data_IF_166332122371
#
_entry.id   IF_166332122371
#
_cell.length_a   1.000
_cell.length_b   1.000
_cell.length_c   1.000
_cell.angle_alpha   90.00
_cell.angle_beta   90.00
_cell.angle_gamma   90.00
#
_symmetry.space_group_name_H-M   'P 1'
#
loop_
_entity.id
_entity.type
_entity.pdbx_description
1 polymer ?
#
# COMPACT_ATOMS: atom_id res chain seq x y z
N UNK A 1 2.14 -25.95 14.18
CA UNK A 1 1.17 -26.40 12.90
C UNK A 1 1.35 -26.18 11.48
N UNK A 2 0.49 -26.87 10.40
CA UNK A 2 0.59 -26.67 8.86
C UNK A 2 -0.08 -25.48 8.47
N UNK A 3 0.07 -24.45 7.73
CA UNK A 3 -0.69 -23.52 7.14
C UNK A 3 -1.70 -24.05 6.32
N UNK A 4 -1.70 -25.38 6.07
CA UNK A 4 -3.17 -25.92 5.77
C UNK A 4 -3.92 -26.58 6.50
N UNK A 5 -5.21 -26.50 6.39
CA UNK A 5 -6.31 -27.36 7.76
C UNK A 5 -6.33 -28.06 7.44
N UNK A 6 -5.99 -28.96 5.94
CA UNK A 6 -5.98 -30.41 6.38
C UNK A 6 -4.93 -31.55 7.29
N UNK A 7 -4.08 -30.74 7.46
CA UNK A 7 -3.25 -31.24 7.83
C UNK A 7 -3.20 -31.12 9.22
N UNK A 8 -3.65 -32.23 10.16
CA UNK A 8 -4.20 -31.67 11.93
C UNK A 8 -3.29 -32.80 13.04
N UNK A 9 -2.56 -33.29 12.41
CA UNK A 9 -1.41 -33.99 13.42
C UNK A 9 -0.59 -33.03 13.45
N UNK A 10 -0.23 -33.01 14.37
CA UNK A 10 1.79 -32.23 15.01
C UNK A 10 2.37 -32.50 14.04
N UNK A 11 3.28 -32.08 13.36
CA UNK A 11 4.29 -31.90 12.72
C UNK A 11 5.65 -32.14 13.60
N UNK A 12 6.98 -32.55 12.99
CA UNK A 12 8.26 -32.03 14.02
C UNK A 12 9.14 -32.36 13.24
N UNK A 13 9.75 -31.08 13.43
CA UNK A 13 11.40 -31.62 13.01
C UNK A 13 12.26 -32.70 12.60
N UNK A 14 12.99 -33.45 11.98
CA UNK A 14 13.21 -34.30 11.70
C UNK A 14 14.34 -34.23 12.44
N UNK A 15 14.88 -35.20 13.17
CA UNK A 15 15.85 -35.38 13.99
C UNK A 15 17.88 -34.93 13.63
N UNK A 16 17.44 -35.23 12.49
CA UNK A 16 18.31 -34.95 11.24
C UNK A 16 18.89 -33.72 11.07
N UNK A 17 17.80 -32.88 11.00
CA UNK A 17 17.87 -31.35 10.31
C UNK A 17 18.57 -30.62 11.91
N UNK A 18 19.69 -29.65 10.82
CA UNK A 18 20.82 -28.96 11.36
C UNK A 18 19.56 -27.90 12.68
N UNK A 19 18.47 -27.84 12.43
CA UNK A 19 17.81 -26.70 13.15
C UNK A 19 16.72 -27.56 13.95
N UNK A 20 16.99 -29.05 14.30
CA UNK A 20 16.66 -29.48 15.23
C UNK A 20 17.25 -28.95 16.87
N UNK A 21 16.34 -28.53 17.63
CA UNK A 21 16.59 -28.59 18.90
C UNK A 21 15.59 -29.27 20.13
N UNK A 22 16.53 -29.58 21.31
CA UNK A 22 15.24 -30.08 22.13
C UNK A 22 14.49 -28.97 23.14
N UNK A 23 15.52 -27.81 22.87
CA UNK A 23 15.15 -26.44 23.88
C UNK A 23 14.19 -25.93 22.15
N UNK A 24 12.82 -25.75 22.66
CA UNK A 24 11.89 -24.83 21.58
C UNK A 24 12.19 -23.42 21.63
N UNK A 25 12.63 -22.99 22.66
CA UNK A 25 13.12 -21.50 22.14
C UNK A 25 14.04 -21.44 20.69
N UNK A 26 14.53 -22.24 20.98
CA UNK A 26 15.89 -22.13 19.94
C UNK A 26 15.49 -22.62 18.13
N UNK A 27 13.93 -22.57 18.23
CA UNK A 27 13.11 -23.46 17.10
C UNK A 27 12.65 -21.99 16.19
N UNK A 28 13.32 -21.82 14.80
CA UNK A 28 12.12 -20.65 14.10
C UNK A 28 11.04 -21.17 14.53
N UNK A 29 10.34 -20.24 14.52
CA UNK A 29 8.44 -19.99 14.58
C UNK A 29 8.25 -20.26 13.24
N UNK A 30 8.64 -19.69 12.47
CA UNK A 30 8.28 -20.20 10.73
C UNK A 30 9.27 -20.82 9.96
N UNK A 31 8.42 -21.44 9.21
CA UNK A 31 9.76 -22.48 8.19
C UNK A 31 8.95 -23.05 7.49
N UNK A 32 9.69 -23.16 5.98
CA UNK A 32 9.04 -24.01 4.74
C UNK A 32 9.51 -25.43 4.96
N UNK A 33 9.46 -26.41 4.49
CA UNK A 33 9.45 -27.52 3.74
C UNK A 33 9.19 -28.33 3.11
N UNK A 34 10.20 -29.49 2.49
CA UNK A 34 9.75 -30.12 1.29
C UNK A 34 9.04 -31.44 1.21
N UNK A 35 9.22 -31.86 2.30
CA UNK A 35 8.24 -33.08 2.22
C UNK A 35 7.79 -33.67 3.73
N UNK A 36 6.63 -34.06 4.02
CA UNK A 36 6.37 -35.22 4.97
C UNK A 36 6.91 -36.45 5.13
N UNK A 37 7.22 -37.15 6.16
CA UNK A 37 7.55 -38.23 6.17
C UNK A 37 7.30 -38.74 7.85
N UNK A 38 6.12 -39.79 7.53
CA UNK A 38 6.20 -40.61 8.36
C UNK A 38 6.69 -41.66 9.51
N UNK A 39 7.08 -41.74 10.64
CA UNK A 39 7.98 -42.49 11.14
C UNK A 39 7.43 -43.33 11.95
N UNK A 40 7.75 -44.86 12.92
CA UNK A 40 7.58 -45.47 14.02
C UNK A 40 8.36 -45.05 14.51
N UNK A 41 8.03 -44.76 15.95
CA UNK A 41 9.42 -44.25 16.93
C UNK A 41 9.29 -45.76 17.61
N UNK A 42 10.06 -45.72 18.63
CA UNK A 42 10.36 -46.97 19.40
C UNK A 42 9.26 -47.32 20.82
N UNK A 43 8.59 -46.79 20.66
CA UNK A 43 7.19 -46.92 21.30
C UNK A 43 5.66 -47.32 20.45
N UNK A 44 6.17 -47.64 19.14
CA UNK A 44 5.55 -47.78 18.10
C UNK A 44 4.40 -47.12 17.73
N UNK A 45 4.40 -45.92 18.73
CA UNK A 45 3.56 -44.54 17.96
C UNK A 45 4.23 -44.07 16.82
N UNK A 46 3.27 -43.49 15.55
CA UNK A 46 3.69 -42.84 14.50
C UNK A 46 3.74 -41.41 14.43
N UNK A 47 4.83 -40.43 14.23
CA UNK A 47 5.05 -39.45 14.09
C UNK A 47 5.54 -39.16 12.67
N UNK A 48 4.98 -37.89 12.71
CA UNK A 48 5.11 -37.32 11.31
C UNK A 48 6.37 -35.95 11.37
N UNK A 49 7.06 -36.33 10.27
CA UNK A 49 8.30 -35.53 10.34
C UNK A 49 8.56 -34.47 9.41
N UNK A 50 8.99 -33.26 9.32
CA UNK A 50 9.17 -32.67 7.82
C UNK A 50 10.87 -32.74 7.73
N UNK A 51 11.04 -32.55 6.75
CA UNK A 51 12.24 -33.12 5.98
C UNK A 51 12.51 -31.41 4.81
N UNK A 52 14.06 -31.26 4.70
CA UNK A 52 14.67 -30.13 4.35
C UNK A 52 13.96 -28.84 4.28
N UNK A 53 13.89 -28.60 5.59
CA UNK A 53 13.33 -27.54 6.49
C UNK A 53 14.18 -26.30 6.46
N UNK A 54 13.79 -25.19 6.02
CA UNK A 54 14.08 -23.78 6.19
C UNK A 54 13.39 -22.90 6.68
N UNK A 55 14.43 -22.23 7.71
CA UNK A 55 13.72 -20.81 8.54
C UNK A 55 13.20 -19.77 7.70
N UNK A 56 11.82 -18.84 7.79
CA UNK A 56 11.89 -18.22 7.37
C UNK A 56 11.24 -17.10 8.20
N UNK A 57 11.53 -15.34 7.42
CA UNK A 57 10.74 -14.62 8.21
C UNK A 57 9.14 -14.39 7.85
N UNK A 58 8.22 -14.16 8.63
CA UNK A 58 7.09 -13.58 8.48
C UNK A 58 6.47 -12.76 7.57
N UNK A 59 7.40 -11.56 7.27
CA UNK A 59 7.62 -10.46 6.61
C UNK A 59 7.53 -11.06 5.11
N UNK A 60 8.01 -12.06 4.56
CA UNK A 60 8.53 -12.49 3.33
C UNK A 60 7.37 -13.39 2.90
N UNK A 61 6.75 -13.47 3.66
CA UNK A 61 5.26 -14.02 3.09
C UNK A 61 4.61 -13.64 2.41
N UNK A 62 4.00 -12.02 2.51
CA UNK A 62 2.84 -11.78 1.89
C UNK A 62 3.38 -11.32 0.57
N UNK A 63 4.80 -10.85 0.45
CA UNK A 63 4.96 -10.43 -0.62
C UNK A 63 5.29 -11.55 -1.65
N UNK A 64 5.89 -13.02 -0.90
CA UNK A 64 6.05 -14.32 -1.60
C UNK A 64 4.67 -14.79 -2.14
N UNK A 65 4.07 -14.36 -1.64
CA UNK A 65 2.28 -15.17 -2.08
C UNK A 65 1.53 -14.07 -2.21
N UNK A 66 1.99 -12.95 -3.03
CA UNK A 66 0.97 -12.15 -4.06
C UNK A 66 0.46 -12.72 -5.10
N UNK A 67 -0.52 -12.37 -5.37
CA UNK A 67 -1.60 -12.81 -6.51
C UNK A 67 -1.76 -14.50 -6.57
N UNK A 68 -1.48 -15.24 -5.09
CA UNK A 68 -1.87 -16.73 -5.10
C UNK A 68 -3.09 -16.42 -3.99
N UNK A 69 -3.79 -18.11 -3.67
CA UNK A 69 -4.93 -17.82 -2.73
C UNK A 69 -4.51 -18.44 -1.05
N UNK A 70 -3.18 -18.14 -1.15
CA UNK A 70 -2.48 -18.72 -0.02
C UNK A 70 -2.28 -17.50 1.37
N UNK A 71 -2.43 -16.17 0.39
CA UNK A 71 -2.87 -14.57 1.44
C UNK A 71 -4.27 -14.43 1.08
N UNK A 72 -5.05 -14.15 2.04
CA UNK A 72 -5.88 -13.28 2.40
C UNK A 72 -5.93 -11.45 2.70
N UNK A 73 -5.79 -10.62 2.01
CA UNK A 73 -5.82 -9.38 2.36
C UNK A 73 -7.34 -8.72 3.00
N UNK A 74 -6.67 -8.34 4.18
CA UNK A 74 -7.79 -7.51 4.95
C UNK A 74 -8.37 -6.04 4.42
N UNK A 75 -8.86 -5.04 5.64
CA UNK A 75 -8.92 -3.97 5.35
C UNK A 75 -7.59 -2.69 5.67
N UNK A 76 -7.70 -1.90 5.29
CA UNK A 76 -6.74 -1.03 4.81
C UNK A 76 -6.39 -0.11 6.15
N UNK A 77 -5.13 -0.28 6.84
CA UNK A 77 -4.69 -0.12 8.44
C UNK A 77 -4.36 1.52 8.84
N UNK A 78 -4.73 2.14 9.48
CA UNK A 78 -4.56 3.21 10.08
C UNK A 78 -3.48 3.58 9.76
N UNK A 79 -2.36 2.72 10.60
CA UNK A 79 -0.73 3.02 10.47
C UNK A 79 0.10 1.84 10.16
N UNK A 80 1.15 2.01 9.34
CA UNK A 80 1.69 3.13 9.32
C UNK A 80 0.68 4.63 8.06
N UNK A 81 0.88 5.49 7.91
CA UNK A 81 0.29 6.10 7.05
C UNK A 81 0.32 6.08 5.78
N UNK A 82 -0.41 6.53 5.02
CA UNK A 82 -0.25 5.93 3.39
C UNK A 82 0.92 7.28 3.14
N UNK A 83 1.35 6.44 1.94
CA UNK A 83 2.30 7.08 1.23
C UNK A 83 2.43 7.19 -0.02
N UNK A 84 2.96 7.89 -0.93
CA UNK A 84 3.38 7.96 -2.68
C UNK A 84 4.44 6.85 -2.71
N UNK A 85 4.49 6.03 -3.90
CA UNK A 85 5.73 5.56 -4.22
C UNK A 85 5.65 5.74 -5.54
N UNK A 86 7.07 6.25 -6.02
CA UNK A 86 7.16 7.04 -7.29
C UNK A 86 7.75 5.73 -8.64
N UNK A 87 7.97 4.86 -7.87
CA UNK A 87 8.45 3.96 -9.00
C UNK A 87 6.73 2.66 -8.61
N UNK A 88 6.04 3.11 -8.28
CA UNK A 88 4.27 2.44 -8.45
C UNK A 88 3.43 3.13 -9.33
N UNK A 89 3.93 4.38 -9.18
CA UNK A 89 2.97 5.53 -9.61
C UNK A 89 1.69 5.92 -8.73
N UNK A 90 1.71 5.66 -7.27
CA UNK A 90 0.60 5.11 -6.45
C UNK A 90 0.64 5.44 -5.09
N UNK A 91 -0.66 5.78 -4.88
CA UNK A 91 -0.87 5.74 -3.55
C UNK A 91 -0.64 4.76 -2.11
N UNK A 92 0.35 4.22 -1.95
CA UNK A 92 0.54 2.65 -1.04
C UNK A 92 0.26 2.98 0.37
N UNK A 93 -0.75 1.93 1.26
CA UNK A 93 -1.00 2.10 2.61
C UNK A 93 -1.15 0.57 2.87
N UNK A 94 -0.99 -0.06 4.21
CA UNK A 94 -0.80 -1.13 4.86
C UNK A 94 -1.91 -2.09 4.82
N UNK A 95 -2.11 -3.07 4.61
CA UNK A 95 -3.37 -3.66 4.83
C UNK A 95 -3.09 -4.72 5.54
N UNK A 96 -4.04 -5.54 6.60
CA UNK A 96 -4.01 -6.67 7.24
C UNK A 96 -3.98 -7.82 6.60
N UNK A 97 -3.08 -8.80 6.66
CA UNK A 97 -2.98 -9.80 5.81
C UNK A 97 -2.70 -11.41 6.98
N UNK A 98 -3.33 -12.17 6.00
CA UNK A 98 -3.22 -13.69 6.62
C UNK A 98 -2.98 -14.58 5.75
N UNK A 99 -2.39 -15.40 6.51
CA UNK A 99 -1.48 -16.47 5.04
C UNK A 99 -2.40 -17.98 5.72
N UNK A 100 -2.32 -18.69 4.38
CA UNK A 100 -2.68 -20.19 4.70
C UNK A 100 -4.47 -20.50 5.07
N UNK A 101 -4.78 -21.84 4.78
CA UNK A 101 -6.76 -21.98 5.18
C UNK A 101 -6.77 -21.85 6.40
N UNK A 102 -5.58 -21.87 7.90
CA UNK A 102 -5.90 -21.03 8.50
C UNK A 102 -6.12 -20.11 9.08
N UNK A 103 -5.70 -18.79 8.20
CA UNK A 103 -5.85 -17.26 8.14
C UNK A 103 -4.68 -17.15 9.44
N UNK A 104 -3.40 -17.88 9.55
CA UNK A 104 -2.59 -17.02 10.32
C UNK A 104 -2.68 -15.58 9.79
N UNK A 105 -1.75 -15.17 10.95
CA UNK A 105 -1.70 -13.38 11.16
C UNK A 105 -0.54 -13.51 10.74
N UNK A 106 -0.33 -12.59 9.19
CA UNK A 106 0.98 -12.30 9.58
C UNK A 106 1.56 -10.65 9.18
N UNK A 107 2.52 -9.95 9.25
CA UNK A 107 2.76 -8.70 8.85
C UNK A 107 2.64 -8.13 7.71
N UNK A 108 1.34 -6.84 7.92
CA UNK A 108 1.05 -6.14 6.92
C UNK A 108 1.60 -6.14 5.38
N UNK A 109 1.21 -5.92 4.64
CA UNK A 109 1.63 -5.81 3.13
C UNK A 109 1.68 -4.78 2.80
N UNK A 110 2.37 -3.74 2.45
CA UNK A 110 2.02 -2.99 1.21
C UNK A 110 1.23 -3.23 -0.03
N UNK A 111 0.07 -2.29 0.04
CA UNK A 111 -0.77 -2.42 -1.14
C UNK A 111 -1.09 -1.02 -1.66
N UNK A 112 -1.36 -1.36 -2.91
CA UNK A 112 -2.27 0.22 -3.67
C UNK A 112 -3.43 0.49 -3.18
N UNK A 113 -3.53 1.51 -2.56
CA UNK A 113 -5.12 2.14 -1.32
C UNK A 113 -6.19 2.02 -2.23
N UNK A 114 -6.32 2.70 -3.87
CA UNK A 114 -7.61 2.05 -4.46
C UNK A 114 -7.53 1.04 -4.64
N UNK A 115 -6.62 -0.22 -4.91
CA UNK A 115 -7.03 -2.01 -4.99
C UNK A 115 -7.60 -2.29 -3.90
N UNK A 116 -6.92 -1.95 -2.78
CA UNK A 116 -7.44 -2.31 -1.16
C UNK A 116 -8.99 -2.00 -0.73
N UNK A 117 -9.22 -1.02 -1.68
CA UNK A 117 -10.49 -0.35 -1.21
C UNK A 117 -11.90 -1.19 -2.43
N UNK A 118 -11.44 -1.38 -3.71
CA UNK A 118 -12.10 -2.17 -4.39
C UNK A 118 -12.20 -3.76 -3.81
N UNK A 119 -11.39 -4.17 -3.44
CA UNK A 119 -11.31 -5.73 -2.38
C UNK A 119 -11.85 -5.81 -1.27
N UNK A 120 -12.44 -4.48 -0.84
CA UNK A 120 -12.93 -4.58 0.52
C UNK A 120 -14.00 -3.96 0.96
N UNK A 121 -15.52 -5.13 1.25
CA UNK A 121 -16.34 -4.90 1.57
C UNK A 121 -16.77 -4.06 3.14
N UNK A 122 -15.16 -4.56 3.95
CA UNK A 122 -15.62 -4.00 5.23
C UNK A 122 -14.83 -2.88 5.21
N UNK A 123 -15.90 -1.69 5.57
CA UNK A 123 -15.62 -0.27 6.21
C UNK A 123 -14.05 -0.41 7.19
N UNK A 124 -12.98 0.67 6.86
CA UNK A 124 -11.78 0.56 7.72
C UNK A 124 -12.50 1.36 8.57
N UNK A 125 -12.42 1.77 10.06
CA UNK A 125 -12.94 2.89 10.68
C UNK A 125 -12.47 4.06 10.68
N UNK A 126 -10.72 4.12 10.28
CA UNK A 126 -9.89 5.16 10.33
C UNK A 126 -9.49 5.70 8.57
N UNK A 127 -10.24 5.05 7.63
CA UNK A 127 -9.61 5.20 6.69
C UNK A 127 -11.03 5.34 5.75
N UNK A 128 -11.03 6.52 4.57
CA UNK A 128 -12.60 6.71 4.16
C UNK A 128 -12.46 5.97 2.95
N UNK A 129 -13.48 6.17 2.03
CA UNK A 129 -13.47 5.00 0.57
C UNK A 129 -12.54 6.51 -0.80
N UNK A 130 -12.54 7.93 -0.29
CA UNK A 130 -12.11 9.06 -1.25
C UNK A 130 -10.39 9.20 -0.69
N UNK A 131 -10.12 8.47 0.10
CA UNK A 131 -8.45 8.46 0.72
C UNK A 131 -7.43 8.49 -0.33
N UNK A 132 -7.83 7.49 -1.27
CA UNK A 132 -7.24 7.42 -2.58
C UNK A 132 -6.37 8.63 -2.37
N UNK A 133 -7.75 9.51 -3.12
CA UNK A 133 -7.80 10.55 -3.73
C UNK A 133 -7.33 12.16 -2.64
N UNK A 134 -7.62 11.72 -1.43
CA UNK A 134 -7.37 12.51 -0.22
C UNK A 134 -5.84 12.76 -0.51
N UNK A 135 -4.96 11.54 -0.18
CA UNK A 135 -3.77 11.22 -0.28
C UNK A 135 -2.82 11.71 -1.77
N UNK A 136 -3.52 11.57 -2.39
CA UNK A 136 -3.15 12.26 -4.05
C UNK A 136 -3.28 13.59 -3.79
N UNK A 137 -3.88 13.78 -3.44
CA UNK A 137 -4.04 15.72 -3.56
C UNK A 137 -3.18 16.20 -2.52
N UNK A 138 -3.24 15.58 -1.55
CA UNK A 138 -2.19 16.14 -0.60
C UNK A 138 -0.62 16.09 -0.75
N UNK A 139 0.06 14.81 -1.47
CA UNK A 139 1.20 14.68 -1.92
C UNK A 139 1.47 15.75 -3.02
N UNK A 140 0.51 15.81 -4.03
CA UNK A 140 0.57 16.74 -4.85
C UNK A 140 0.46 18.21 -4.57
N UNK A 141 -0.30 18.64 -3.83
CA UNK A 141 0.02 20.32 -3.09
C UNK A 141 1.22 20.30 -2.04
N UNK A 142 2.05 19.23 -1.22
CA UNK A 142 3.21 18.84 -0.73
C UNK A 142 4.59 19.19 -2.14
N UNK A 143 4.39 18.60 -3.18
CA UNK A 143 5.29 18.48 -4.17
C UNK A 143 5.62 17.58 -4.06
N UNK A 144 5.48 16.30 -3.56
CA UNK A 144 6.04 14.80 -3.63
C UNK A 144 5.89 14.03 -4.91
N UNK A 145 4.62 14.40 -5.66
CA UNK A 145 4.52 13.76 -6.57
C UNK A 145 4.94 14.26 -8.15
N UNK A 146 4.73 15.40 -7.87
CA UNK A 146 5.86 15.99 -9.08
C UNK A 146 6.63 16.66 -8.76
N UNK A 147 7.92 16.76 -9.08
CA UNK A 147 9.28 17.63 -8.51
C UNK A 147 9.05 18.85 -9.30
N UNK A 148 8.47 19.13 -10.26
CA UNK A 148 8.14 20.62 -10.86
C UNK A 148 7.38 21.44 -9.37
N UNK A 149 6.47 20.78 -8.58
CA UNK A 149 6.21 21.37 -7.36
C UNK A 149 6.20 21.47 -6.17
N UNK A 150 8.07 20.93 -5.86
CA UNK A 150 8.62 20.93 -4.61
C UNK A 150 8.70 22.51 -3.91
N UNK A 151 8.55 23.61 -4.26
CA UNK A 151 7.99 24.59 -4.10
C UNK A 151 6.60 25.22 -3.55
N UNK A 152 5.76 24.31 -3.99
CA UNK A 152 4.10 24.90 -4.11
C UNK A 152 3.76 25.10 -2.30
N UNK A 153 4.36 24.31 -1.66
CA UNK A 153 3.70 24.12 -0.07
C UNK A 153 4.13 25.39 0.37
N UNK A 154 5.09 26.30 0.50
CA UNK A 154 5.50 27.17 1.07
C UNK A 154 4.95 28.26 0.45
N UNK A 155 4.12 28.29 -0.42
CA UNK A 155 3.14 29.46 -1.31
C UNK A 155 1.70 29.59 -0.47
N UNK A 156 1.05 28.49 -0.01
CA UNK A 156 -0.25 27.82 -0.14
C UNK A 156 -0.47 28.22 1.69
N UNK A 157 -1.89 28.91 1.27
CA UNK A 157 -2.04 29.79 2.64
C UNK A 157 -2.53 28.27 4.07
N UNK A 158 -3.03 27.10 3.81
CA UNK A 158 -2.86 26.39 4.86
C UNK A 158 -1.81 25.38 4.32
N UNK A 159 -1.34 24.17 5.41
CA UNK A 159 -0.55 22.89 5.29
C UNK A 159 -1.79 22.09 4.50
N UNK A 160 -1.14 21.62 3.41
CA UNK A 160 -2.00 20.10 2.73
C UNK A 160 -1.91 19.35 3.72
N UNK A 161 -1.70 18.66 4.57
CA UNK A 161 -2.09 17.66 5.78
C UNK A 161 -3.64 18.23 5.65
N UNK A 162 -4.16 19.17 5.99
CA UNK A 162 -5.69 19.12 6.34
C UNK A 162 -6.05 18.69 5.37
N UNK A 163 -6.03 17.95 3.98
CA UNK A 163 -6.20 17.29 3.21
C UNK A 163 -6.91 15.92 3.75
N UNK A 164 -6.30 15.50 4.42
CA UNK A 164 -6.36 13.98 5.24
C UNK A 164 -6.95 13.97 6.15
N UNK A 165 -7.63 14.91 7.02
CA UNK A 165 -8.45 15.44 8.09
C UNK A 165 -9.78 14.16 7.87
N UNK A 166 -10.05 13.56 9.31
CA UNK A 166 -11.67 13.24 8.75
C UNK A 166 -13.08 14.53 8.58
N UNK A 167 -12.49 15.45 9.27
CA UNK A 167 -13.52 16.76 8.95
C UNK A 167 -13.12 17.67 8.10
N UNK A 168 -13.07 17.76 6.78
CA UNK A 168 -12.90 18.30 5.36
C UNK A 168 -13.38 19.80 5.35
N UNK A 169 -12.59 20.39 4.79
CA UNK A 169 -12.88 22.13 4.95
C UNK A 169 -13.28 22.19 3.13
N UNK A 170 -14.38 22.82 2.68
CA UNK A 170 -14.92 23.28 1.41
C UNK A 170 -13.80 23.33 0.52
N UNK A 171 -12.88 24.05 0.61
CA UNK A 171 -11.16 23.73 -0.39
C UNK A 171 -10.94 22.20 -0.17
N UNK A 172 -10.81 21.45 0.36
CA UNK A 172 -10.67 20.03 0.50
C UNK A 172 -11.52 19.23 -0.55
N UNK A 173 -12.99 19.38 -0.05
CA UNK A 173 -14.12 18.73 -1.07
C UNK A 173 -13.92 19.12 -2.69
N UNK A 174 -13.76 20.35 -2.86
CA UNK A 174 -13.50 20.88 -4.15
C UNK A 174 -12.24 20.34 -4.85
N UNK A 175 -10.74 20.21 -4.01
CA UNK A 175 -9.86 19.20 -5.04
C UNK A 175 -10.00 17.77 -4.94
N UNK A 176 -10.63 17.30 -4.09
CA UNK A 176 -10.89 15.93 -3.75
C UNK A 176 -12.00 15.41 -4.90
N UNK A 177 -13.42 16.53 -4.94
CA UNK A 177 -14.33 15.99 -6.51
C UNK A 177 -13.70 15.98 -7.41
N UNK A 178 -12.75 17.03 -7.73
CA UNK A 178 -12.62 17.52 -8.75
C UNK A 178 -11.49 16.14 -9.50
N UNK A 179 -10.77 15.36 -8.44
CA UNK A 179 -9.77 14.27 -8.83
C UNK A 179 -10.68 13.34 -8.76
N UNK A 180 -11.33 12.87 -8.12
CA UNK A 180 -12.43 11.51 -8.11
C UNK A 180 -13.23 11.45 -9.40
N UNK A 181 -13.85 12.90 -9.71
CA UNK A 181 -14.52 12.79 -10.84
C UNK A 181 -14.02 12.52 -11.92
N UNK A 182 -12.47 12.73 -12.20
CA UNK A 182 -11.87 12.80 -13.66
C UNK A 182 -11.18 11.43 -13.36
N UNK A 183 -10.95 10.70 -12.36
CA UNK A 183 -10.29 9.43 -12.23
C UNK A 183 -8.72 9.38 -12.25
N UNK A 184 -8.36 10.54 -11.45
CA UNK A 184 -7.02 10.92 -11.35
C UNK A 184 -6.35 10.50 -10.30
N UNK A 185 -6.12 10.13 -9.69
CA UNK A 185 -5.60 9.69 -9.01
C UNK A 185 -4.01 9.63 -8.72
N UNK A 186 -2.86 9.68 -9.60
CA UNK A 186 -1.32 9.29 -9.53
C UNK A 186 -1.08 9.94 -10.91
N UNK A 187 0.49 9.99 -10.55
CA UNK A 187 1.08 11.22 -11.79
C UNK A 187 0.12 10.74 -13.17
N UNK A 188 0.66 9.55 -13.60
CA UNK A 188 0.45 9.42 -14.93
C UNK A 188 -0.88 9.65 -15.30
N UNK A 189 -2.22 9.54 -14.81
CA UNK A 189 -3.34 9.90 -14.83
C UNK A 189 -3.61 11.21 -15.24
N UNK A 190 -2.62 12.31 -14.08
CA UNK A 190 -2.48 13.38 -14.15
C UNK A 190 -2.06 14.24 -15.30
N UNK A 191 -1.37 13.67 -15.41
CA UNK A 191 0.14 13.97 -16.71
C UNK A 191 -1.21 13.65 -18.25
N UNK A 192 -1.85 12.36 -17.79
CA UNK A 192 -2.59 11.93 -19.00
C UNK A 192 -3.60 13.09 -19.48
N UNK A 193 -4.84 13.10 -18.11
CA UNK A 193 -5.55 14.11 -17.84
C UNK A 193 -5.40 15.84 -18.07
N UNK A 194 -3.97 16.18 -18.01
CA UNK A 194 -3.95 17.67 -18.56
C UNK A 194 -3.53 17.42 -20.13
N UNK A 195 -2.66 16.64 -20.71
CA UNK A 195 -2.56 16.16 -22.48
C UNK A 195 -4.32 16.56 -22.83
N UNK A 196 -4.86 15.33 -22.53
CA UNK A 196 -5.75 15.12 -23.83
C UNK A 196 -7.36 15.88 -23.34
N UNK A 197 -7.31 16.31 -21.81
CA UNK A 197 -8.62 16.56 -21.42
C UNK A 197 -8.61 18.03 -21.20
N UNK A 198 -8.19 18.85 -19.89
CA UNK A 198 -8.24 20.14 -19.75
C UNK A 198 -6.82 20.31 -19.02
N UNK A 199 -5.96 20.99 -19.73
CA UNK A 199 -4.28 22.02 -19.16
C UNK A 199 -5.12 22.58 -17.79
N UNK A 200 -6.14 23.36 -17.82
CA UNK A 200 -6.39 24.12 -17.00
C UNK A 200 -6.77 23.40 -15.87
N UNK A 201 -6.74 21.93 -15.31
CA UNK A 201 -7.30 21.28 -14.46
C UNK A 201 -6.47 21.54 -13.18
N UNK A 202 -7.46 21.54 -12.13
CA UNK A 202 -7.68 21.82 -10.72
C UNK A 202 -6.84 23.68 -10.40
N UNK A 203 -6.82 24.06 -11.55
CA UNK A 203 -6.39 25.68 -11.17
C UNK A 203 -7.36 26.35 -10.20
N UNK A 204 -8.35 25.91 -10.83
CA UNK A 204 -9.81 27.25 -10.23
C UNK A 204 -9.71 26.42 -8.31
N UNK A 205 -9.69 24.56 -8.11
CA UNK A 205 -9.58 24.59 -6.91
C UNK A 205 -8.02 24.84 -6.06
N UNK A 206 -7.02 25.40 -7.01
CA UNK A 206 -6.11 26.08 -6.23
C UNK A 206 -5.84 27.10 -5.75
N UNK A 207 -6.80 27.98 -6.51
CA UNK A 207 -7.22 29.36 -6.01
C UNK A 207 -7.58 29.75 -4.68
N UNK A 208 -8.23 28.62 -3.60
CA UNK A 208 -8.52 29.05 -2.57
C UNK A 208 -7.14 28.27 -0.95
N UNK A 209 -6.54 27.89 -2.04
CA UNK A 209 -5.07 27.46 -1.05
C UNK A 209 -3.94 28.38 -1.20
N UNK A 210 -4.07 29.24 -2.40
CA UNK A 210 -3.52 30.42 -2.33
C UNK A 210 -3.59 31.14 -1.65
N UNK A 211 -1.94 31.83 -1.52
CA UNK A 211 -2.01 32.90 -0.29
C UNK A 211 -2.09 34.37 -1.00
N UNK A 212 -2.63 35.61 -0.56
CA UNK A 212 -2.79 36.73 -1.87
C UNK A 212 -1.77 36.88 -2.37
N UNK A 213 -0.63 36.94 -1.61
CA UNK A 213 0.93 37.76 -2.06
C UNK A 213 1.67 37.02 -2.97
N UNK A 214 1.48 35.66 -2.91
CA UNK A 214 1.52 34.66 -3.75
C UNK A 214 0.77 34.00 -4.90
N UNK A 215 0.11 35.22 -5.38
CA UNK A 215 -0.54 34.61 -6.38
C UNK A 215 0.19 34.14 -7.79
N UNK A 216 0.62 35.01 -7.86
CA UNK A 216 1.85 35.06 -9.20
C UNK A 216 2.74 34.26 -9.13
N UNK A 217 3.54 33.80 -8.44
CA UNK A 217 4.22 32.73 -8.25
C UNK A 217 3.61 31.58 -8.30
N UNK A 218 2.43 30.97 -7.76
CA UNK A 218 1.68 29.54 -7.48
C UNK A 218 1.21 29.78 -9.00
N UNK A 219 0.84 30.63 -9.92
CA UNK A 219 0.15 30.82 -11.12
C UNK A 219 1.45 30.15 -12.10
N UNK A 220 2.39 30.93 -11.79
CA UNK A 220 4.12 30.56 -12.59
C UNK A 220 4.27 29.28 -12.51
N UNK A 221 4.38 28.86 -11.50
CA UNK A 221 4.67 27.45 -10.94
C UNK A 221 4.07 26.68 -11.52
N UNK A 222 2.71 26.40 -11.42
CA UNK A 222 1.79 25.73 -11.98
C UNK A 222 1.46 25.71 -13.11
N UNK A 223 1.78 26.74 -13.92
CA UNK A 223 1.76 26.76 -15.65
C UNK A 223 2.87 26.16 -15.95
N UNK A 224 4.36 26.03 -15.44
CA UNK A 224 5.40 25.63 -15.84
C UNK A 224 5.47 24.05 -15.46
N UNK A 225 4.95 23.41 -14.47
CA UNK A 225 4.80 22.50 -13.99
C UNK A 225 3.75 21.91 -15.03
N UNK A 226 2.62 21.81 -15.55
CA UNK A 226 1.88 21.30 -16.45
C UNK A 226 2.33 21.34 -17.45
N UNK A 227 2.72 22.39 -18.35
CA UNK A 227 3.76 22.31 -19.57
C UNK A 227 4.67 20.79 -19.57
N UNK A 228 5.49 20.96 -18.83
CA UNK A 228 6.39 20.21 -18.19
C UNK A 228 6.22 18.72 -18.38
N UNK A 229 4.83 19.14 -17.54
CA UNK A 229 4.37 17.14 -17.56
C UNK A 229 3.83 16.91 -18.17
N UNK A 230 3.29 17.64 -19.18
CA UNK A 230 2.45 17.25 -20.47
C UNK A 230 3.43 16.83 -21.65
N UNK A 231 4.59 17.31 -21.99
CA UNK A 231 5.64 17.12 -22.19
C UNK A 231 6.50 15.70 -22.32
N UNK A 232 6.22 15.43 -21.09
CA UNK A 232 6.71 14.61 -20.09
C UNK A 232 5.54 13.22 -20.57
N UNK A 233 3.93 13.47 -20.95
CA UNK A 233 3.13 12.16 -21.31
C UNK A 233 3.38 12.11 -22.84
N UNK A 234 3.81 13.00 -23.72
CA UNK A 234 3.95 13.09 -25.03
C UNK A 234 4.84 12.33 -25.33
N UNK A 235 6.15 12.10 -24.69
CA UNK A 235 7.39 11.63 -25.01
C UNK A 235 6.87 10.02 -24.31
N UNK A 236 6.41 9.63 -23.82
CA UNK A 236 6.01 8.47 -22.82
C UNK A 236 5.01 7.53 -23.53
N UNK A 237 3.88 8.30 -23.94
CA UNK A 237 2.95 7.63 -25.16
C UNK A 237 2.90 7.60 -26.27
#
# INVERSE_FOLDING_TARGET
MSCRSTLKDPLFIDRNSVLYSNDSRKLPEWICFDTIVRKTTKDGSSISTMKNVTPLDASWLPTLSEGTKLISLGSPLDTPTPKYDDDKDAIMCSVETKFGDCGWHVPPLQFEMRKAFENTTKKSTGILMDDSFRWFARYLLEGKVLEELHGLSSLLNDDPAIITRKKPVNKVSLIVCALSGAGVENASSLRKYWAENDSKFLFKQLKPWTKKENVADVKRLWVSAVKKNITIWKNTA
#
